data_IF_777305867800
#
_entry.id   IF_777305867800
#
_cell.length_a   1.000
_cell.length_b   1.000
_cell.length_c   1.000
_cell.angle_alpha   90.00
_cell.angle_beta   90.00
_cell.angle_gamma   90.00
#
_symmetry.space_group_name_H-M   'P 1'
#
loop_
_entity.id
_entity.type
_entity.pdbx_description
1 polymer ?
#
# COMPACT_ATOMS: atom_id res chain seq x y z
N UNK A 1 -14.88 1.38 1.81
CA UNK A 1 -15.65 0.23 1.77
C UNK A 1 -16.75 0.44 0.70
N UNK A 2 -16.89 0.42 -0.86
CA UNK A 2 -18.26 0.62 -1.50
C UNK A 2 -18.75 -0.50 -1.04
N UNK A 3 -19.78 -0.66 -0.31
CA UNK A 3 -20.72 -1.54 0.39
C UNK A 3 -22.14 -2.12 -0.63
N UNK A 4 -22.81 -0.89 -1.92
CA UNK A 4 -23.75 -1.14 -2.55
C UNK A 4 -24.21 -2.41 -3.37
N UNK A 5 -22.81 -2.81 -4.04
CA UNK A 5 -23.28 -3.81 -5.12
C UNK A 5 -23.90 -5.12 -4.64
N UNK A 6 -23.99 -5.64 -3.48
CA UNK A 6 -24.42 -7.02 -2.71
C UNK A 6 -25.60 -6.54 -2.52
N UNK A 7 -26.46 -5.58 -2.96
CA UNK A 7 -27.72 -5.65 -2.25
C UNK A 7 -28.47 -5.50 -3.67
N UNK A 8 -28.11 -5.86 -4.97
CA UNK A 8 -28.68 -5.05 -6.21
C UNK A 8 -28.07 -6.33 -7.55
N UNK A 9 -29.28 -6.91 -7.73
CA UNK A 9 -28.83 -7.97 -8.89
C UNK A 9 -28.32 -7.60 -9.91
N UNK A 10 -28.63 -6.34 -10.25
CA UNK A 10 -28.01 -6.00 -11.55
C UNK A 10 -26.98 -4.71 -11.46
N UNK A 11 -26.30 -4.41 -10.13
CA UNK A 11 -25.28 -3.24 -10.02
C UNK A 11 -23.95 -4.22 -9.94
N UNK A 12 -22.73 -3.60 -10.90
CA UNK A 12 -21.74 -3.80 -10.12
C UNK A 12 -20.39 -2.72 -9.99
N UNK A 13 -19.74 -3.07 -9.10
CA UNK A 13 -18.66 -2.40 -9.14
C UNK A 13 -17.47 -1.74 -9.51
N UNK A 14 -17.11 -1.04 -10.07
CA UNK A 14 -16.12 -0.78 -11.07
C UNK A 14 -15.40 0.18 -10.29
N UNK A 15 -13.71 0.22 -10.31
CA UNK A 15 -12.55 1.71 -9.63
C UNK A 15 -11.39 0.95 -10.82
N UNK A 16 -10.75 2.74 -11.19
CA UNK A 16 -9.73 2.77 -12.01
C UNK A 16 -8.71 2.07 -11.21
N UNK A 17 -7.75 1.50 -12.01
CA UNK A 17 -6.80 0.90 -11.79
C UNK A 17 -5.11 1.86 -10.96
N UNK A 18 -4.97 2.01 -10.23
CA UNK A 18 -3.88 2.70 -9.43
C UNK A 18 -2.73 1.41 -8.88
N UNK A 19 -1.55 2.16 -8.98
CA UNK A 19 -0.72 1.28 -8.59
C UNK A 19 0.84 2.74 -7.60
N UNK A 20 1.11 2.34 -6.71
CA UNK A 20 2.31 2.63 -5.87
C UNK A 20 3.24 2.87 -6.21
N UNK A 21 4.14 3.26 -6.23
CA UNK A 21 5.39 3.74 -6.91
C UNK A 21 6.61 4.76 -6.29
N UNK A 22 7.26 4.33 -5.46
CA UNK A 22 8.73 5.18 -4.92
C UNK A 22 7.91 6.45 -3.92
N UNK A 23 6.56 5.92 -3.24
CA UNK A 23 5.97 6.45 -2.32
C UNK A 23 4.92 7.58 -3.24
N UNK A 24 4.64 7.37 -4.21
CA UNK A 24 3.68 8.33 -5.36
C UNK A 24 2.53 7.04 -5.81
N UNK A 25 1.42 7.87 -6.17
CA UNK A 25 0.27 7.19 -6.32
C UNK A 25 0.37 7.29 -8.24
N UNK A 26 0.30 6.30 -8.67
CA UNK A 26 0.15 6.15 -10.42
C UNK A 26 -0.76 5.88 -10.89
N UNK A 27 -2.07 6.64 -11.38
CA UNK A 27 -3.36 5.84 -12.27
C UNK A 27 -3.31 5.38 -13.55
N UNK A 28 -3.51 4.26 -13.74
CA UNK A 28 -2.94 3.42 -14.51
C UNK A 28 -4.10 3.81 -15.90
N UNK A 29 -4.83 4.30 -15.74
CA UNK A 29 -6.05 4.94 -16.65
C UNK A 29 -6.64 4.03 -17.10
N UNK A 30 -7.07 2.87 -16.66
CA UNK A 30 -7.64 1.50 -16.83
C UNK A 30 -8.91 1.38 -15.46
N UNK A 31 -9.81 0.98 -16.20
CA UNK A 31 -10.81 0.51 -15.48
C UNK A 31 -11.07 -0.78 -15.21
N UNK A 32 -11.44 -1.25 -13.64
CA UNK A 32 -11.00 -3.27 -13.50
C UNK A 32 -12.56 -2.95 -12.32
N UNK A 33 -12.98 -4.25 -12.56
CA UNK A 33 -13.94 -4.55 -11.76
C UNK A 33 -13.76 -4.59 -10.27
N UNK A 34 -14.58 -4.37 -9.24
CA UNK A 34 -14.43 -4.47 -7.80
C UNK A 34 -14.49 -2.75 -7.32
N UNK A 35 -14.29 -2.63 -6.09
CA UNK A 35 -14.85 -1.27 -5.71
C UNK A 35 -12.84 -1.24 -5.41
N UNK A 36 -12.98 0.66 -4.95
CA UNK A 36 -12.04 1.13 -4.61
C UNK A 36 -11.06 0.33 -3.15
N UNK A 37 -9.59 -0.29 -2.98
CA UNK A 37 -9.65 -0.77 -2.36
C UNK A 37 -9.37 0.48 -0.88
N UNK A 38 -8.97 1.65 -1.42
CA UNK A 38 -8.93 3.27 -0.15
C UNK A 38 -9.39 3.93 -1.03
N UNK A 39 -9.19 5.19 -0.44
CA UNK A 39 -9.53 6.46 -1.02
C UNK A 39 -7.90 7.41 -1.11
N UNK A 40 -7.69 7.67 -2.44
CA UNK A 40 -6.43 8.13 -2.90
C UNK A 40 -6.62 9.44 -3.31
N UNK A 41 -7.97 10.49 -2.31
CA UNK A 41 -8.26 11.84 -2.38
C UNK A 41 -7.07 13.10 -1.78
N UNK A 42 -6.39 12.47 -0.67
CA UNK A 42 -5.06 13.14 -0.62
C UNK A 42 -3.95 13.15 -1.56
N UNK A 43 -3.49 12.26 -2.03
CA UNK A 43 -2.81 12.27 -3.44
C UNK A 43 -3.16 13.06 -4.81
N UNK A 44 -4.63 12.83 -5.02
CA UNK A 44 -4.76 13.72 -5.71
C UNK A 44 -4.98 15.52 -5.34
N UNK A 45 -5.37 15.49 -4.36
CA UNK A 45 -4.86 16.72 -3.58
C UNK A 45 -4.04 17.62 -3.99
N UNK A 46 -2.30 16.53 -3.89
CA UNK A 46 -1.12 17.03 -3.75
C UNK A 46 -1.14 17.21 -5.67
N UNK A 47 -1.42 16.40 -6.17
CA UNK A 47 -1.03 16.46 -7.65
C UNK A 47 -1.70 18.04 -8.39
N UNK A 48 -2.79 18.23 -7.49
CA UNK A 48 -3.41 19.40 -7.86
C UNK A 48 -2.77 20.64 -7.14
N UNK A 49 -2.22 20.76 -6.29
CA UNK A 49 -0.67 21.66 -5.89
C UNK A 49 -1.53 22.40 -4.60
N UNK A 50 -2.37 21.60 -4.08
CA UNK A 50 -3.18 22.14 -2.71
C UNK A 50 -1.44 22.14 -1.49
N UNK A 51 -1.48 23.38 -1.56
CA UNK A 51 -0.52 23.64 0.38
C UNK A 51 -0.84 21.98 0.85
N UNK A 52 0.76 22.18 1.52
CA UNK A 52 0.88 20.69 2.38
C UNK A 52 0.02 21.53 3.73
N UNK A 53 0.09 22.49 4.16
CA UNK A 53 -0.56 23.12 5.17
C UNK A 53 -1.83 21.98 5.59
N UNK A 54 -2.29 21.99 4.48
CA UNK A 54 -4.04 21.31 3.67
C UNK A 54 -4.12 20.11 3.71
N UNK A 55 -3.01 19.52 3.29
CA UNK A 55 -3.04 17.80 3.24
C UNK A 55 -2.41 16.89 4.48
N UNK A 56 -1.12 17.77 5.29
CA UNK A 56 -0.67 16.86 5.99
C UNK A 56 -1.20 16.54 7.52
N UNK A 57 -2.23 16.71 8.16
CA UNK A 57 -3.37 16.39 9.06
C UNK A 57 -3.93 15.16 8.40
N UNK A 58 -4.16 15.00 7.39
CA UNK A 58 -4.67 14.06 6.37
C UNK A 58 -4.38 12.55 5.75
N UNK A 59 -2.60 12.90 5.66
CA UNK A 59 -1.52 11.69 5.46
C UNK A 59 -1.77 10.66 6.04
N UNK A 60 -2.06 9.82 5.56
CA UNK A 60 -2.23 8.75 6.18
C UNK A 60 -0.13 7.74 6.72
N UNK A 61 -0.28 7.35 8.51
CA UNK A 61 0.82 6.96 8.72
C UNK A 61 1.32 6.15 7.28
N UNK A 62 3.05 6.00 7.55
CA UNK A 62 3.89 5.61 6.29
C UNK A 62 3.50 3.88 6.71
N UNK A 63 3.30 3.23 5.02
CA UNK A 63 2.59 1.86 4.90
C UNK A 63 3.78 1.04 5.75
N UNK A 64 4.02 0.39 6.94
CA UNK A 64 4.99 -0.31 7.39
C UNK A 64 4.91 -1.54 6.42
N UNK A 65 6.45 -2.13 5.81
CA UNK A 65 6.43 -3.43 5.06
C UNK A 65 6.51 -4.58 6.08
N UNK A 66 6.36 -5.84 5.56
CA UNK A 66 6.69 -7.43 5.88
C UNK A 66 7.87 -7.29 6.39
N UNK A 67 8.88 -6.62 5.24
CA UNK A 67 10.40 -6.66 5.74
C UNK A 67 10.79 -5.97 6.45
N UNK A 68 10.24 -4.71 7.01
CA UNK A 68 10.59 -3.82 7.73
C UNK A 68 9.56 -3.81 9.45
N UNK A 69 8.87 -4.61 9.24
CA UNK A 69 8.37 -5.26 10.83
C UNK A 69 9.16 -6.54 10.89
N UNK A 70 9.76 -7.10 10.28
CA UNK A 70 10.82 -8.55 10.83
C UNK A 70 12.18 -7.78 10.80
N UNK A 71 12.51 -7.13 10.22
CA UNK A 71 13.66 -6.05 10.65
C UNK A 71 13.34 -5.51 12.24
N UNK A 72 12.31 -4.72 12.34
CA UNK A 72 12.28 -4.27 13.72
C UNK A 72 12.44 -5.08 15.22
N UNK A 73 11.70 -6.17 14.75
CA UNK A 73 12.06 -7.15 15.69
C UNK A 73 13.43 -8.25 16.00
N UNK A 74 13.54 -8.48 14.89
CA UNK A 74 15.16 -9.15 14.96
C UNK A 74 16.04 -8.52 15.71
N UNK A 75 16.55 -9.42 16.44
CA UNK A 75 18.04 -9.46 17.35
C UNK A 75 18.92 -10.36 16.53
N UNK A 76 19.98 -9.34 15.96
CA UNK A 76 21.31 -10.26 15.52
C UNK A 76 22.17 -11.07 16.28
N UNK A 77 22.10 -10.63 17.58
CA UNK A 77 23.42 -11.02 18.18
C UNK A 77 22.63 -12.67 18.99
N UNK A 78 21.27 -12.88 19.00
CA UNK A 78 20.82 -14.31 19.47
C UNK A 78 20.82 -15.15 18.46
N UNK A 79 21.59 -14.76 17.04
CA UNK A 79 21.28 -15.70 15.72
C UNK A 79 22.05 -16.58 15.49
N UNK A 80 21.77 -18.15 15.60
CA UNK A 80 23.27 -18.47 14.24
C UNK A 80 23.14 -17.95 13.23
N UNK A 81 24.50 -18.04 12.95
CA UNK A 81 25.00 -17.80 11.12
C UNK A 81 24.00 -18.67 10.31
N UNK A 82 23.51 -19.81 10.47
CA UNK A 82 22.28 -20.51 9.73
C UNK A 82 21.19 -19.60 9.97
N UNK A 83 20.44 -19.29 10.96
CA UNK A 83 19.57 -18.77 10.91
C UNK A 83 19.53 -17.04 10.12
N UNK A 84 20.47 -16.01 10.48
CA UNK A 84 20.76 -15.36 9.96
C UNK A 84 20.34 -15.54 8.57
N UNK A 85 21.41 -16.25 8.29
CA UNK A 85 21.30 -16.91 6.59
C UNK A 85 19.88 -16.92 5.90
N UNK A 86 18.89 -17.69 6.58
CA UNK A 86 17.64 -18.07 6.49
C UNK A 86 16.33 -16.75 6.49
N UNK A 87 16.89 -16.10 7.24
CA UNK A 87 16.60 -14.50 7.18
C UNK A 87 16.69 -13.61 6.15
N UNK A 88 17.90 -14.12 5.76
CA UNK A 88 18.55 -12.80 4.24
C UNK A 88 17.21 -13.73 3.49
N UNK A 89 16.80 -14.66 3.10
CA UNK A 89 15.91 -15.17 2.05
C UNK A 89 14.66 -15.29 1.98
N UNK A 90 14.35 -14.88 3.25
CA UNK A 90 12.86 -14.79 3.67
C UNK A 90 13.00 -13.27 3.15
N UNK A 91 13.88 -12.38 3.78
CA UNK A 91 13.88 -10.60 3.36
C UNK A 91 13.65 -10.50 2.12
N UNK A 92 14.52 -11.51 1.42
CA UNK A 92 14.86 -11.29 -0.44
C UNK A 92 13.54 -11.89 -1.14
N UNK A 93 12.41 -12.74 -0.35
CA UNK A 93 11.16 -13.24 -1.47
C UNK A 93 10.15 -11.89 -0.74
N UNK A 94 10.49 -11.44 0.31
CA UNK A 94 9.27 -10.20 0.74
C UNK A 94 9.48 -8.64 -0.03
N UNK A 95 10.83 -8.77 -0.14
CA UNK A 95 10.99 -7.40 -1.08
C UNK A 95 11.19 -7.54 -2.56
N UNK A 96 11.09 -8.79 -3.04
CA UNK A 96 10.94 -8.95 -4.58
C UNK A 96 9.44 -9.29 -5.24
N UNK A 97 7.97 -9.19 -4.30
CA UNK A 97 7.15 -8.84 -4.50
C UNK A 97 7.05 -7.10 -4.82
#
# INVERSE_FOLDING_TARGET
>A
MTAPAAKLPGLACHTMRVKEWKGDVVFLHEAGPGGADRSYGIHVGKLAGLPESVTARAEPPPRESAAEGLLRELRPDELTPREALDLVYQLKALVSE
#
